data_IF_681273357990
#
_entry.id   IF_681273357990
#
_cell.length_a   1.000
_cell.length_b   1.000
_cell.length_c   1.000
_cell.angle_alpha   90.00
_cell.angle_beta   90.00
_cell.angle_gamma   90.00
#
_symmetry.space_group_name_H-M   'P 1'
#
loop_
_entity.id
_entity.type
_entity.pdbx_description
1 polymer ?
#
# COMPACT_ATOMS: atom_id res chain seq x y z
N UNK A 1 -30.76 -7.47 -70.22
CA UNK A 1 -31.48 -7.16 -68.67
C UNK A 1 -30.85 -6.30 -67.91
N UNK A 2 -31.50 -5.51 -67.56
CA UNK A 2 -31.12 -4.20 -66.75
C UNK A 2 -30.94 -4.36 -65.58
N UNK A 3 -29.57 -3.95 -65.01
CA UNK A 3 -28.65 -3.89 -63.96
C UNK A 3 -29.19 -2.86 -62.77
N UNK A 4 -29.92 -2.85 -61.74
CA UNK A 4 -30.38 -1.94 -60.67
C UNK A 4 -30.18 -1.98 -59.30
N UNK A 5 -29.06 -1.55 -59.59
CA UNK A 5 -28.32 -0.41 -58.22
C UNK A 5 -29.36 -0.04 -56.89
N UNK A 6 -29.50 -0.17 -55.93
CA UNK A 6 -30.05 1.26 -55.01
C UNK A 6 -28.84 2.43 -54.20
N UNK A 7 -29.04 3.38 -54.83
CA UNK A 7 -28.30 4.47 -54.36
C UNK A 7 -29.27 5.07 -53.22
N UNK A 8 -28.79 4.83 -51.84
CA UNK A 8 -29.58 5.41 -50.88
C UNK A 8 -28.49 4.84 -49.48
N UNK A 9 -28.02 5.85 -48.84
CA UNK A 9 -28.36 6.18 -47.19
C UNK A 9 -27.48 6.20 -46.49
N UNK A 10 -26.56 6.61 -47.33
CA UNK A 10 -24.63 6.37 -46.34
C UNK A 10 -25.16 8.02 -45.43
N UNK A 11 -25.96 8.85 -45.51
CA UNK A 11 -25.93 10.12 -44.92
C UNK A 11 -26.81 10.03 -43.53
N UNK A 12 -27.46 9.30 -43.35
CA UNK A 12 -28.63 8.91 -42.19
C UNK A 12 -27.68 8.09 -40.86
N UNK A 13 -26.45 7.97 -41.51
CA UNK A 13 -25.55 6.17 -40.64
C UNK A 13 -24.93 7.99 -39.44
N UNK A 14 -23.91 9.13 -40.49
CA UNK A 14 -23.26 9.59 -40.00
C UNK A 14 -23.96 10.91 -39.30
N UNK A 15 -25.04 11.08 -39.36
CA UNK A 15 -26.03 12.25 -38.66
C UNK A 15 -26.56 11.31 -37.01
N UNK A 16 -26.67 10.36 -37.03
CA UNK A 16 -26.40 9.38 -35.41
C UNK A 16 -25.29 8.71 -34.67
N UNK A 17 -24.36 8.98 -35.94
CA UNK A 17 -22.98 9.05 -35.28
C UNK A 17 -22.51 10.10 -34.46
N UNK A 18 -22.94 11.39 -35.29
CA UNK A 18 -22.37 12.62 -34.72
C UNK A 18 -23.12 12.85 -33.48
N UNK A 19 -24.53 12.82 -34.04
CA UNK A 19 -25.33 12.64 -32.54
C UNK A 19 -25.13 11.97 -31.05
N UNK A 20 -24.40 10.27 -31.26
CA UNK A 20 -24.58 9.60 -30.27
C UNK A 20 -23.15 10.10 -29.75
N UNK A 21 -21.59 10.85 -30.48
CA UNK A 21 -20.81 11.66 -30.29
C UNK A 21 -20.94 12.71 -29.49
N UNK A 22 -21.79 13.50 -29.77
CA UNK A 22 -22.49 14.53 -29.03
C UNK A 22 -22.92 14.38 -27.75
N UNK A 23 -23.63 13.59 -27.50
CA UNK A 23 -24.21 12.91 -26.60
C UNK A 23 -23.79 12.41 -25.72
N UNK A 24 -22.25 11.49 -26.17
CA UNK A 24 -21.18 11.06 -25.01
C UNK A 24 -20.30 11.79 -24.56
N UNK A 25 -19.63 13.08 -25.53
CA UNK A 25 -19.22 14.32 -25.18
C UNK A 25 -19.63 15.40 -24.10
N UNK A 26 -21.19 15.67 -24.19
CA UNK A 26 -21.89 16.54 -23.45
C UNK A 26 -22.44 15.60 -22.11
N UNK A 27 -21.97 14.18 -21.80
CA UNK A 27 -22.20 13.36 -20.80
C UNK A 27 -21.04 13.55 -20.07
N UNK A 28 -19.70 13.30 -20.95
CA UNK A 28 -18.61 13.38 -19.91
C UNK A 28 -18.41 14.79 -19.61
N UNK A 29 -18.61 15.92 -20.17
CA UNK A 29 -18.37 17.20 -19.73
C UNK A 29 -19.86 17.45 -18.48
N UNK A 30 -20.81 16.91 -18.36
CA UNK A 30 -21.47 17.68 -17.41
C UNK A 30 -21.02 16.73 -15.97
N UNK A 31 -20.39 15.14 -16.53
CA UNK A 31 -19.73 14.63 -15.16
C UNK A 31 -18.39 15.21 -14.49
N UNK A 32 -17.61 16.35 -15.50
CA UNK A 32 -16.53 16.44 -15.57
C UNK A 32 -16.69 18.12 -15.31
N UNK A 33 -17.61 18.70 -15.23
CA UNK A 33 -18.02 19.94 -14.44
C UNK A 33 -19.17 19.84 -13.26
N UNK A 34 -19.75 18.65 -13.32
CA UNK A 34 -20.17 18.60 -11.91
C UNK A 34 -19.26 18.28 -10.73
N UNK A 35 -18.14 17.72 -11.12
CA UNK A 35 -16.47 17.50 -10.67
C UNK A 35 -15.43 18.84 -10.97
N UNK A 36 -16.34 19.75 -10.54
CA UNK A 36 -15.01 21.26 -11.18
C UNK A 36 -14.03 20.77 -10.68
N UNK A 37 -12.93 21.78 -11.22
CA UNK A 37 -11.83 21.55 -10.42
C UNK A 37 -11.88 21.73 -8.98
N UNK A 38 -11.11 20.78 -8.07
CA UNK A 38 -10.98 20.61 -6.74
C UNK A 38 -10.17 21.63 -6.61
N UNK A 39 -10.57 22.95 -7.01
CA UNK A 39 -10.09 24.49 -5.98
C UNK A 39 -11.13 24.58 -4.72
N UNK A 40 -10.06 23.62 -3.98
CA UNK A 40 -10.80 24.01 -2.02
C UNK A 40 -11.44 24.67 -2.15
N UNK A 41 -13.33 23.85 -1.94
CA UNK A 41 -13.99 24.25 -1.04
C UNK A 41 -13.45 24.91 0.57
N UNK A 42 -13.66 26.13 1.03
CA UNK A 42 -12.93 26.01 2.22
C UNK A 42 -13.44 24.89 3.07
N UNK A 43 -12.96 24.34 4.15
CA UNK A 43 -13.74 23.20 4.69
C UNK A 43 -13.65 23.90 6.09
N UNK A 44 -14.68 24.73 5.99
CA UNK A 44 -14.91 25.91 7.11
C UNK A 44 -16.51 25.25 7.57
N UNK A 45 -15.89 24.27 8.29
CA UNK A 45 -17.07 23.36 9.36
C UNK A 45 -16.62 24.14 10.59
N UNK A 46 -16.99 23.89 11.95
CA UNK A 46 -16.66 23.52 13.23
C UNK A 46 -15.79 22.71 13.27
N UNK A 47 -15.60 22.00 12.57
CA UNK A 47 -14.83 20.66 12.49
C UNK A 47 -14.02 20.60 12.22
N UNK A 48 -13.42 20.90 10.89
CA UNK A 48 -12.26 20.69 10.44
C UNK A 48 -10.88 20.85 11.71
N UNK A 49 -10.43 19.96 11.16
CA UNK A 49 -8.92 20.24 11.66
C UNK A 49 -8.09 20.90 10.92
N UNK A 50 -7.24 22.30 11.84
CA UNK A 50 -6.40 22.71 11.50
C UNK A 50 -5.17 22.03 10.66
N UNK A 51 -4.24 23.04 10.03
CA UNK A 51 -3.90 22.20 9.14
C UNK A 51 -2.28 22.46 10.36
N UNK A 52 -1.53 21.16 10.04
CA UNK A 52 -0.51 20.61 11.05
C UNK A 52 0.59 20.87 10.64
N UNK A 53 1.84 21.73 11.30
CA UNK A 53 2.89 21.01 10.24
C UNK A 53 3.58 19.77 10.37
N UNK A 54 2.51 18.53 11.51
CA UNK A 54 2.70 17.37 10.93
C UNK A 54 2.95 17.11 9.08
N UNK A 55 3.70 17.20 7.90
CA UNK A 55 3.30 16.97 7.07
C UNK A 55 3.86 14.81 6.85
N UNK A 56 2.37 14.46 6.76
CA UNK A 56 1.99 13.36 6.36
C UNK A 56 2.86 13.08 5.24
N UNK A 57 4.00 12.18 5.14
CA UNK A 57 4.77 12.05 3.92
C UNK A 57 3.71 11.52 2.66
N UNK A 58 4.29 12.04 1.72
CA UNK A 58 3.25 12.07 0.74
C UNK A 58 4.22 11.40 -0.38
N UNK A 59 5.14 10.55 0.30
CA UNK A 59 5.88 9.24 -0.04
C UNK A 59 7.34 10.48 -0.55
N UNK A 60 8.33 9.84 -1.00
CA UNK A 60 9.49 10.07 -1.33
C UNK A 60 10.12 10.75 -2.59
N UNK A 61 10.17 12.05 -3.33
CA UNK A 61 10.32 12.58 -5.03
C UNK A 61 11.27 11.37 -5.55
N UNK A 62 12.06 11.02 -4.41
CA UNK A 62 13.19 9.75 -4.94
C UNK A 62 13.40 8.99 -3.72
N UNK A 63 13.82 7.45 -4.33
CA UNK A 63 14.14 6.48 -3.43
C UNK A 63 15.10 6.71 -2.73
N UNK A 64 14.56 6.29 -1.27
CA UNK A 64 16.05 6.49 0.01
C UNK A 64 16.87 4.77 -0.53
N UNK A 65 18.04 5.09 -0.28
CA UNK A 65 18.47 4.38 -0.69
C UNK A 65 18.99 3.52 0.55
N UNK A 66 18.42 3.67 1.81
CA UNK A 66 19.12 3.13 2.83
C UNK A 66 17.69 2.30 2.55
N UNK A 67 16.68 1.95 1.77
CA UNK A 67 15.83 0.79 1.96
C UNK A 67 15.96 -0.18 0.50
N UNK A 68 15.93 -1.07 0.71
CA UNK A 68 15.58 -2.05 -0.77
C UNK A 68 14.78 -1.82 -1.77
N UNK A 69 14.48 -1.72 -2.62
CA UNK A 69 13.76 -1.49 -3.65
C UNK A 69 13.05 -3.04 -4.12
N UNK A 70 11.60 -2.91 -4.19
CA UNK A 70 10.67 -3.65 -4.39
C UNK A 70 10.66 -4.21 -5.88
N UNK A 71 12.09 -4.50 -6.26
CA UNK A 71 11.59 -4.84 -7.94
C UNK A 71 12.28 -6.20 -8.18
N UNK A 72 12.59 -7.32 -6.96
CA UNK A 72 13.53 -8.73 -7.24
C UNK A 72 12.31 -9.65 -6.15
N UNK A 73 12.61 -10.57 -6.12
CA UNK A 73 12.10 -11.33 -4.42
C UNK A 73 13.27 -10.96 -3.81
N UNK A 74 12.63 -10.92 -2.62
CA UNK A 74 13.49 -10.94 -1.46
C UNK A 74 13.13 -11.93 -0.54
N UNK A 75 14.02 -12.16 0.46
CA UNK A 75 14.09 -13.14 1.22
C UNK A 75 14.21 -12.20 3.04
N UNK A 76 13.04 -12.87 3.86
CA UNK A 76 12.94 -12.00 5.27
C UNK A 76 13.35 -13.41 6.03
N UNK A 77 13.17 -12.94 6.81
CA UNK A 77 13.41 -13.76 8.30
C UNK A 77 12.87 -13.32 9.17
N UNK A 78 10.97 -14.17 10.05
CA UNK A 78 10.50 -13.85 10.52
C UNK A 78 11.19 -14.66 12.02
N UNK A 79 11.64 -13.68 12.74
CA UNK A 79 11.81 -14.08 14.06
C UNK A 79 11.38 -13.80 15.34
N UNK A 80 10.81 -14.82 16.43
CA UNK A 80 10.12 -14.55 18.03
C UNK A 80 10.98 -14.52 18.87
N UNK A 81 10.52 -13.19 19.89
CA UNK A 81 11.48 -12.99 20.72
C UNK A 81 11.01 -13.25 21.71
N UNK A 82 11.30 -14.45 23.12
CA UNK A 82 10.87 -14.42 24.47
C UNK A 82 11.60 -13.64 25.03
N UNK A 83 11.05 -13.45 26.49
CA UNK A 83 11.73 -12.37 27.11
C UNK A 83 11.64 -13.28 28.74
N UNK A 84 13.39 -13.29 29.74
CA UNK A 84 12.69 -13.52 30.84
C UNK A 84 12.25 -13.47 31.78
N UNK A 85 11.31 -12.05 31.35
CA UNK A 85 10.31 -11.50 32.17
C UNK A 85 8.50 -11.80 32.06
N UNK A 86 8.66 -12.98 31.21
CA UNK A 86 7.86 -12.48 30.00
C UNK A 86 7.62 -14.09 29.30
N UNK A 87 6.77 -15.37 29.70
CA UNK A 87 6.67 -16.76 29.42
C UNK A 87 5.94 -16.44 28.14
N UNK A 88 6.07 -16.97 26.92
CA UNK A 88 5.00 -16.71 25.60
C UNK A 88 3.84 -17.51 26.16
N UNK A 89 2.25 -17.08 25.38
CA UNK A 89 1.59 -17.72 25.44
C UNK A 89 0.95 -18.45 24.47
N UNK A 90 1.58 -17.96 23.21
CA UNK A 90 1.46 -18.81 21.32
C UNK A 90 2.64 -19.28 20.75
N UNK A 91 2.11 -20.27 20.15
CA UNK A 91 3.29 -21.00 18.92
C UNK A 91 3.47 -19.82 18.37
N UNK A 92 4.67 -20.18 18.23
CA UNK A 92 5.23 -19.05 16.50
C UNK A 92 4.66 -19.51 15.19
N UNK A 93 4.03 -20.45 15.42
CA UNK A 93 3.54 -20.68 13.94
C UNK A 93 1.90 -20.39 14.22
N UNK A 94 1.50 -20.37 15.33
CA UNK A 94 0.31 -19.37 15.29
C UNK A 94 0.44 -18.04 14.79
N UNK A 95 1.06 -17.39 15.25
CA UNK A 95 1.25 -15.57 15.20
C UNK A 95 2.25 -15.38 13.63
N UNK A 96 2.75 -16.90 13.03
CA UNK A 96 2.99 -16.05 11.31
C UNK A 96 2.26 -16.63 10.71
N UNK A 97 0.46 -17.34 10.96
CA UNK A 97 -0.95 -17.68 10.12
C UNK A 97 -1.13 -16.30 10.38
N UNK A 98 -0.71 -15.36 11.15
CA UNK A 98 -1.72 -14.21 11.06
C UNK A 98 -1.27 -13.23 10.18
N UNK A 99 -0.48 -13.74 9.40
CA UNK A 99 0.57 -12.23 8.38
C UNK A 99 0.58 -13.34 7.02
N UNK A 100 1.11 -14.35 7.02
CA UNK A 100 1.76 -15.35 6.03
C UNK A 100 0.13 -16.47 5.46
N UNK A 101 0.28 -16.77 4.39
CA UNK A 101 0.31 -16.04 3.08
C UNK A 101 0.53 -14.42 2.65
N UNK A 102 -0.78 -13.72 3.52
CA UNK A 102 -1.49 -12.86 2.96
C UNK A 102 -0.50 -11.81 2.94
N UNK A 103 0.50 -11.30 3.66
CA UNK A 103 1.82 -10.63 2.98
C UNK A 103 2.75 -10.60 2.00
N UNK A 104 2.95 -12.04 1.59
CA UNK A 104 3.24 -11.81 0.20
C UNK A 104 2.49 -11.88 -1.35
N UNK A 105 1.13 -12.30 -0.65
CA UNK A 105 0.18 -11.78 -1.82
C UNK A 105 0.12 -10.86 -2.47
N UNK A 106 -0.03 -9.62 -1.26
CA UNK A 106 -0.31 -8.46 -1.06
C UNK A 106 1.12 -7.65 -1.80
N UNK A 107 2.05 -7.93 -1.65
CA UNK A 107 3.38 -7.80 -1.84
C UNK A 107 3.51 -7.94 -3.52
N UNK A 108 3.08 -9.09 -3.99
CA UNK A 108 2.79 -9.57 -5.38
C UNK A 108 2.15 -8.57 -5.92
N UNK A 109 0.61 -8.80 -5.42
CA UNK A 109 -0.56 -8.38 -6.46
C UNK A 109 0.07 -6.66 -6.11
N UNK A 110 0.38 -6.10 -5.38
CA UNK A 110 0.59 -4.54 -5.44
C UNK A 110 1.85 -4.10 -6.49
N UNK A 111 2.97 -4.97 -6.44
CA UNK A 111 4.01 -4.80 -7.28
C UNK A 111 3.53 -5.12 -8.69
N UNK A 112 2.82 -6.12 -9.51
CA UNK A 112 2.24 -6.78 -10.66
C UNK A 112 3.46 -7.96 -11.00
N UNK A 113 3.46 -8.58 -10.09
CA UNK A 113 4.12 -9.56 -9.79
C UNK A 113 5.95 -9.17 -9.90
N UNK A 114 6.60 -7.85 -9.84
CA UNK A 114 7.99 -7.49 -9.87
C UNK A 114 8.52 -8.03 -8.40
N UNK A 115 7.79 -7.75 -7.20
CA UNK A 115 8.04 -7.98 -5.91
C UNK A 115 7.52 -9.37 -5.57
N UNK A 116 8.02 -10.52 -4.51
CA UNK A 116 8.01 -11.21 -4.05
C UNK A 116 8.68 -11.44 -2.18
N UNK A 117 7.79 -11.08 -1.31
CA UNK A 117 8.87 -11.36 -0.29
C UNK A 117 8.45 -12.60 0.45
N UNK A 118 9.44 -13.72 0.58
CA UNK A 118 9.96 -14.71 1.12
C UNK A 118 10.52 -14.75 2.22
N UNK A 119 9.05 -15.24 2.99
CA UNK A 119 9.41 -15.12 4.50
C UNK A 119 10.10 -17.05 4.80
N UNK A 120 11.25 -16.61 5.62
CA UNK A 120 11.91 -17.85 6.26
C UNK A 120 11.32 -17.48 7.72
N UNK A 121 10.29 -18.41 8.26
CA UNK A 121 9.88 -18.41 9.76
C UNK A 121 10.49 -19.40 10.70
N UNK A 122 10.58 -18.48 11.86
CA UNK A 122 11.41 -19.54 12.49
C UNK A 122 10.66 -20.61 13.51
N UNK A 123 11.05 -21.44 14.16
CA UNK A 123 9.88 -22.02 14.58
C UNK A 123 9.68 -22.04 15.81
N UNK A 124 10.67 -21.32 16.80
CA UNK A 124 11.08 -21.38 17.79
C UNK A 124 10.86 -20.15 18.65
N UNK A 125 10.86 -19.64 19.98
CA UNK A 125 11.10 -18.66 20.26
C UNK A 125 12.52 -18.15 20.83
N UNK A 126 13.07 -17.47 20.34
CA UNK A 126 14.55 -16.44 20.51
C UNK A 126 14.92 -16.40 21.56
N UNK A 127 15.40 -16.55 22.95
CA UNK A 127 15.46 -15.87 23.99
C UNK A 127 16.46 -14.89 24.42
N UNK A 128 15.85 -13.64 24.69
CA UNK A 128 16.33 -12.38 25.10
C UNK A 128 16.97 -12.20 26.25
N UNK A 129 18.38 -11.87 25.69
CA UNK A 129 19.28 -11.88 26.81
C UNK A 129 18.88 -10.65 28.38
N UNK A 130 18.15 -9.75 27.97
CA UNK A 130 17.60 -9.11 28.82
C UNK A 130 15.97 -8.95 29.52
N UNK A 131 15.11 -9.08 30.94
CA UNK A 131 13.89 -8.48 30.70
C UNK A 131 13.46 -7.48 29.52
N UNK A 132 12.23 -7.23 29.88
CA UNK A 132 11.54 -6.76 28.27
C UNK A 132 11.46 -5.29 28.59
N UNK A 133 11.18 -4.71 30.00
CA UNK A 133 11.31 -3.52 30.73
C UNK A 133 12.80 -3.11 30.72
N UNK A 134 14.23 -3.84 30.55
CA UNK A 134 15.35 -3.36 30.37
C UNK A 134 15.81 -2.38 28.92
N UNK A 135 14.59 -2.75 28.04
CA UNK A 135 15.23 -1.99 26.72
C UNK A 135 14.57 -0.83 26.84
N UNK A 136 13.46 -0.50 27.77
CA UNK A 136 12.55 0.59 27.34
C UNK A 136 12.34 1.16 26.15
N UNK A 137 11.11 0.12 25.64
CA UNK A 137 10.39 0.32 24.24
C UNK A 137 9.23 1.37 25.01
N UNK A 138 9.06 2.45 23.33
CA UNK A 138 8.22 3.56 23.98
C UNK A 138 7.76 4.53 22.98
N UNK A 139 6.98 5.30 23.07
CA UNK A 139 6.45 6.24 21.80
C UNK A 139 7.84 7.26 21.82
N UNK A 140 8.60 7.88 20.95
CA UNK A 140 9.96 8.14 20.83
C UNK A 140 11.06 7.12 21.36
N UNK A 141 11.02 6.13 21.03
CA UNK A 141 12.03 5.50 21.60
C UNK A 141 13.51 5.83 21.49
N UNK A 142 14.76 5.36 22.53
CA UNK A 142 15.73 6.47 22.07
C UNK A 142 16.76 4.96 20.73
N UNK A 143 17.18 5.92 20.22
CA UNK A 143 17.72 5.00 19.28
C UNK A 143 19.22 4.51 19.17
N UNK A 144 20.26 4.52 20.50
CA UNK A 144 20.47 3.43 21.27
C UNK A 144 19.80 2.65 21.68
N UNK A 145 19.15 2.60 22.51
CA UNK A 145 18.50 1.64 22.97
C UNK A 145 17.44 0.51 21.98
N UNK A 146 16.82 1.74 21.32
CA UNK A 146 16.56 0.68 19.48
C UNK A 146 17.74 -0.34 19.02
N UNK A 147 18.58 0.30 18.36
CA UNK A 147 19.79 -0.51 18.08
C UNK A 147 20.34 -1.54 19.05
N UNK A 148 20.37 -1.15 20.59
CA UNK A 148 20.73 -2.58 21.22
C UNK A 148 19.78 -3.39 21.52
N UNK A 149 18.57 -3.30 21.67
CA UNK A 149 17.67 -4.29 21.34
C UNK A 149 17.58 -4.84 19.60
N UNK A 150 18.00 -4.55 18.76
CA UNK A 150 18.06 -5.50 17.56
C UNK A 150 19.17 -6.26 17.51
N UNK A 151 20.19 -5.99 18.03
CA UNK A 151 21.43 -6.01 18.07
C UNK A 151 21.49 -7.79 18.93
N UNK A 152 21.00 -7.44 20.24
CA UNK A 152 20.19 -8.64 21.32
C UNK A 152 19.35 -10.10 20.38
N UNK A 153 18.53 -9.34 19.36
CA UNK A 153 17.62 -9.91 18.89
C UNK A 153 18.14 -10.65 17.52
N UNK A 154 19.62 -9.93 17.20
CA UNK A 154 20.14 -11.12 16.48
C UNK A 154 21.63 -11.97 16.59
N UNK A 155 21.96 -11.62 17.91
CA UNK A 155 23.11 -12.24 17.97
C UNK A 155 22.60 -13.55 18.85
N UNK A 156 20.96 -13.87 19.35
CA UNK A 156 20.54 -14.61 19.99
C UNK A 156 20.32 -16.20 18.89
#
# INVERSE_FOLDING_TARGET
>A
MRGQQPLGGVERSRLRAGAAALTSFAALAATGLVAGPAVGAPAAGPCVLPRTAAHHSLGLDTWNRSYPRPDRPLDAVMIFLSFPDSEPLNDPAELAADHFPATSEFFTRASYGRFTLRPDIQRVWTPMPKESGAYDIRRDWDAGQRAAYLRDAIDA
#
